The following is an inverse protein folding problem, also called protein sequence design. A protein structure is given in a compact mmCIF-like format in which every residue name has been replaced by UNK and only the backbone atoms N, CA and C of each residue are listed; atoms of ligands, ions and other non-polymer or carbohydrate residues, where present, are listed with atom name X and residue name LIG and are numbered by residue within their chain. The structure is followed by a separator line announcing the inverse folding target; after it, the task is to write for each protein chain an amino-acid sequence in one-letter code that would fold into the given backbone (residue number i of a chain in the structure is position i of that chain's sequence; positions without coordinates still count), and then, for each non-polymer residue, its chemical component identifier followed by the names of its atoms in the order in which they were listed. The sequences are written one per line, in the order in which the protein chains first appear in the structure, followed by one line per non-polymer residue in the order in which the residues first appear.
data_IF_413057258635
#
_entry.id   IF_413057258635
#
_cell.length_a   1.000
_cell.length_b   1.000
_cell.length_c   1.000
_cell.angle_alpha   90.00
_cell.angle_beta   90.00
_cell.angle_gamma   90.00
#
_symmetry.space_group_name_H-M   'P 1'
#
loop_
_entity.id
_entity.type
_entity.pdbx_description
1 polymer ?
#
# COMPACT_ATOMS: atom_id res chain seq x y z
N UNK A 1 18.04 -37.26 21.59
CA UNK A 1 17.85 -36.89 20.40
C UNK A 1 16.77 -36.20 19.76
N UNK A 2 16.06 -36.59 20.00
CA UNK A 2 14.50 -36.31 19.45
C UNK A 2 13.96 -34.47 19.73
N UNK A 3 14.18 -34.21 20.91
CA UNK A 3 13.77 -33.19 21.54
C UNK A 3 14.96 -32.03 21.33
N UNK A 4 16.08 -32.35 21.19
CA UNK A 4 17.17 -31.48 20.69
C UNK A 4 17.17 -30.88 19.41
N UNK A 5 16.30 -32.09 18.54
CA UNK A 5 16.20 -31.80 17.10
C UNK A 5 15.07 -31.15 16.77
N UNK A 6 14.02 -31.32 17.79
CA UNK A 6 13.00 -30.51 17.78
C UNK A 6 12.87 -28.85 18.03
N UNK A 7 13.82 -28.53 19.04
CA UNK A 7 14.17 -27.46 19.29
C UNK A 7 15.21 -26.61 18.55
N UNK A 8 16.03 -26.93 18.11
CA UNK A 8 16.91 -26.94 16.68
C UNK A 8 15.64 -26.07 15.83
N UNK A 9 14.68 -26.91 15.21
CA UNK A 9 13.36 -26.96 14.14
C UNK A 9 13.02 -25.44 14.37
N UNK A 10 12.54 -25.65 15.87
CA UNK A 10 11.79 -24.54 15.99
C UNK A 10 12.97 -23.23 15.89
N UNK A 11 13.90 -23.42 16.53
CA UNK A 11 14.90 -21.74 16.52
C UNK A 11 15.09 -21.31 14.91
N UNK A 12 15.43 -22.23 14.59
CA UNK A 12 15.99 -21.94 13.01
C UNK A 12 14.25 -21.37 11.86
N UNK A 13 12.61 -22.10 12.15
CA UNK A 13 11.93 -21.56 11.93
C UNK A 13 11.57 -20.16 12.84
N UNK A 14 12.03 -19.78 13.95
CA UNK A 14 11.54 -19.04 14.31
C UNK A 14 12.65 -17.61 13.80
N UNK A 15 14.05 -17.64 13.59
CA UNK A 15 14.96 -17.03 13.17
C UNK A 15 14.39 -17.18 11.48
N UNK A 16 14.14 -17.77 11.04
CA UNK A 16 13.72 -17.40 9.33
C UNK A 16 12.61 -16.55 9.47
N UNK A 17 11.49 -16.67 10.40
CA UNK A 17 10.30 -16.03 10.52
C UNK A 17 11.07 -14.78 10.70
N UNK A 18 11.47 -14.04 11.83
CA UNK A 18 12.27 -13.04 12.22
C UNK A 18 12.90 -12.16 11.03
N UNK A 19 13.46 -12.71 10.71
CA UNK A 19 14.44 -12.14 9.59
C UNK A 19 13.53 -12.04 7.80
N UNK A 20 11.83 -12.40 7.97
CA UNK A 20 11.41 -12.08 6.56
C UNK A 20 10.21 -11.21 7.36
N UNK A 21 10.18 -11.35 8.60
CA UNK A 21 9.45 -10.30 8.83
C UNK A 21 9.94 -8.46 8.84
N UNK A 22 11.67 -8.72 9.19
CA UNK A 22 12.40 -7.51 9.81
C UNK A 22 12.76 -6.87 8.04
N UNK A 23 12.86 -8.18 6.93
CA UNK A 23 12.84 -7.34 5.97
C UNK A 23 11.81 -6.95 4.76
N UNK A 24 10.96 -7.32 5.54
CA UNK A 24 9.32 -6.70 4.59
C UNK A 24 9.70 -5.60 5.65
N UNK A 25 9.63 -5.18 6.76
CA UNK A 25 8.82 -3.97 7.46
C UNK A 25 10.25 -2.91 6.12
N UNK A 26 11.28 -3.40 6.94
CA UNK A 26 12.77 -2.51 6.46
C UNK A 26 12.25 -1.81 4.74
N UNK A 27 11.79 -2.65 3.64
CA UNK A 27 11.62 -2.86 2.18
C UNK A 27 10.79 -1.49 2.36
N UNK A 28 9.37 -1.91 2.95
CA UNK A 28 8.45 -0.76 3.10
C UNK A 28 8.41 0.83 3.64
N UNK A 29 9.44 0.29 4.71
CA UNK A 29 9.84 1.52 4.53
C UNK A 29 10.67 2.44 3.86
N UNK A 30 11.84 2.03 2.90
CA UNK A 30 12.35 2.51 2.03
C UNK A 30 11.58 2.47 0.78
N UNK A 31 10.60 2.07 0.07
CA UNK A 31 9.61 2.51 -0.81
C UNK A 31 9.05 3.86 -0.10
N UNK A 32 7.98 3.59 0.83
CA UNK A 32 7.86 4.67 1.09
C UNK A 32 8.49 5.85 1.54
N UNK A 33 9.28 5.91 1.53
CA UNK A 33 10.32 7.09 1.24
C UNK A 33 11.18 7.51 0.34
N UNK A 34 11.34 6.74 -0.43
CA UNK A 34 11.59 7.25 -2.15
C UNK A 34 10.52 7.63 -2.86
N UNK A 35 9.14 6.67 -2.74
CA UNK A 35 7.77 7.19 -3.69
C UNK A 35 6.69 8.26 -2.96
N UNK A 36 6.99 7.86 -1.40
CA UNK A 36 5.94 9.35 -0.80
C UNK A 36 5.64 10.59 -1.78
N UNK A 37 6.69 11.26 -1.89
CA UNK A 37 6.50 12.91 -2.74
C UNK A 37 5.99 12.57 -3.91
N UNK A 38 6.12 11.51 -4.85
CA UNK A 38 5.80 11.14 -6.10
C UNK A 38 4.35 10.53 -6.01
N UNK A 39 3.53 9.82 -4.59
CA UNK A 39 2.62 9.50 -4.86
C UNK A 39 1.55 10.61 -4.26
N UNK A 40 1.98 11.73 -3.17
CA UNK A 40 1.63 12.56 -3.04
C UNK A 40 0.86 13.68 -4.10
N UNK A 41 2.09 13.35 -4.96
CA UNK A 41 2.09 14.66 -6.09
C UNK A 41 0.53 13.79 -7.28
N UNK A 42 0.41 12.67 -7.43
CA UNK A 42 -0.12 11.73 -8.21
C UNK A 42 -1.72 11.75 -7.62
N UNK A 43 -1.56 11.67 -6.49
CA UNK A 43 -3.04 11.46 -5.54
C UNK A 43 -3.52 13.32 -5.48
N UNK A 44 -2.85 13.86 -5.64
CA UNK A 44 -3.47 15.30 -5.99
C UNK A 44 -3.55 15.74 -7.40
N UNK A 45 -2.67 15.19 -8.33
CA UNK A 45 -3.34 15.62 -9.75
C UNK A 45 -4.73 15.16 -10.12
N UNK A 46 -4.64 13.30 -9.34
CA UNK A 46 -6.18 12.82 -9.82
C UNK A 46 -7.22 13.17 -8.24
N UNK A 47 -6.90 14.02 -7.39
CA UNK A 47 -8.13 14.83 -6.84
C UNK A 47 -9.19 15.38 -7.69
N UNK A 48 -10.15 14.89 -7.50
CA UNK A 48 -11.79 15.66 -8.20
C UNK A 48 -11.59 17.39 -7.85
N UNK A 49 -11.17 18.02 -8.67
CA UNK A 49 -11.08 19.57 -9.28
C UNK A 49 -12.58 19.81 -8.45
N UNK A 50 -12.58 20.27 -6.77
CA UNK A 50 -14.02 21.04 -6.62
C UNK A 50 -14.42 22.10 -6.95
N UNK A 51 -15.72 21.90 -7.86
CA UNK A 51 -16.72 22.98 -8.62
C UNK A 51 -16.90 24.21 -7.14
N UNK A 52 -16.53 25.40 -8.00
CA UNK A 52 -16.65 26.40 -6.76
C UNK A 52 -17.54 26.66 -6.63
N UNK A 53 -17.92 26.59 -5.15
CA UNK A 53 -19.13 26.70 -4.41
C UNK A 53 -19.85 25.36 -3.40
N UNK A 54 -19.70 23.73 -3.71
CA UNK A 54 -20.23 22.61 -2.61
C UNK A 54 -19.67 23.47 -1.29
N UNK A 55 -20.59 23.26 -0.59
CA UNK A 55 -20.47 22.87 1.21
C UNK A 55 -19.34 22.26 1.66
N UNK A 56 -19.14 22.63 3.18
CA UNK A 56 -17.95 22.65 3.43
C UNK A 56 -17.61 20.72 3.86
N UNK A 57 -18.71 20.03 4.11
CA UNK A 57 -18.97 18.86 4.89
C UNK A 57 -18.56 17.68 3.86
N UNK A 58 -18.36 17.84 2.64
CA UNK A 58 -18.62 16.63 1.78
C UNK A 58 -17.41 16.09 0.84
N UNK A 59 -16.00 16.61 1.06
CA UNK A 59 -14.98 16.05 0.00
C UNK A 59 -13.67 16.14 1.31
N UNK A 60 -13.77 14.74 1.64
CA UNK A 60 -12.56 14.42 2.14
C UNK A 60 -11.17 14.29 1.67
N UNK A 61 -11.87 14.32 0.13
CA UNK A 61 -10.89 13.90 -0.71
C UNK A 61 -10.13 15.32 -1.47
N UNK A 62 -10.25 16.24 -0.70
CA UNK A 62 -9.68 18.06 -1.73
C UNK A 62 -8.30 17.34 -2.13
N UNK A 63 -7.71 18.43 -2.83
CA UNK A 63 -5.87 18.23 -3.30
C UNK A 63 -5.52 19.18 -1.82
N UNK A 64 -5.79 19.82 -1.03
CA UNK A 64 -5.69 20.07 0.19
C UNK A 64 -5.39 19.20 1.26
N UNK A 65 -6.08 17.84 1.04
CA UNK A 65 -6.16 16.59 1.92
C UNK A 65 -4.85 15.69 2.01
N UNK A 66 -4.57 15.42 0.45
CA UNK A 66 -3.19 15.04 0.22
C UNK A 66 -1.73 15.77 0.71
N UNK A 67 -0.99 15.64 1.54
CA UNK A 67 0.11 16.43 2.26
C UNK A 67 1.06 15.88 3.21
N UNK A 68 2.08 16.64 3.97
CA UNK A 68 3.00 15.91 4.55
C UNK A 68 2.46 14.95 5.95
N UNK A 69 0.70 15.23 6.08
CA UNK A 69 0.22 15.20 7.26
C UNK A 69 -0.80 14.09 6.81
N UNK A 70 -0.55 13.27 5.94
CA UNK A 70 -1.66 11.97 5.23
C UNK A 70 -0.45 10.96 5.77
N UNK A 71 -1.22 10.09 6.80
CA UNK A 71 -0.54 8.65 6.74
C UNK A 71 -0.42 7.75 5.36
N UNK A 72 0.78 7.10 5.08
CA UNK A 72 1.21 6.49 3.97
C UNK A 72 1.82 4.78 4.56
N UNK A 73 0.85 3.98 4.28
CA UNK A 73 1.60 2.73 4.47
C UNK A 73 2.31 1.93 2.70
N UNK A 74 2.74 1.25 2.69
CA UNK A 74 3.54 0.53 1.72
C UNK A 74 2.91 -0.85 2.08
N UNK A 75 1.92 -1.48 0.99
CA UNK A 75 1.38 -2.57 1.03
C UNK A 75 1.79 -3.19 -0.23
N UNK A 76 2.31 -4.56 -0.24
CA UNK A 76 2.38 -5.41 -1.55
C UNK A 76 1.38 -6.25 -2.04
N UNK A 77 0.84 -6.06 -3.59
CA UNK A 77 -0.01 -5.68 -4.00
C UNK A 77 -1.84 -5.07 -3.45
N UNK A 78 -2.62 -5.07 -4.28
CA UNK A 78 -3.80 -4.18 -4.57
C UNK A 78 -5.14 -5.05 -4.09
N UNK A 79 -5.53 -5.05 -2.54
CA UNK A 79 -6.77 -6.08 -1.99
C UNK A 79 -7.82 -5.67 -3.15
N UNK A 80 -7.91 -4.00 -3.72
CA UNK A 80 -8.93 -4.20 -3.93
C UNK A 80 -9.33 -4.79 -5.65
N UNK A 81 -8.53 -5.24 -6.39
CA UNK A 81 -8.06 -6.44 -7.29
C UNK A 81 -8.73 -7.61 -7.27
N UNK A 82 -9.88 -8.09 -7.48
CA UNK A 82 -10.83 -9.27 -7.11
C UNK A 82 -10.02 -10.09 -8.36
N UNK A 83 -8.92 -10.36 -7.84
CA UNK A 83 -8.27 -11.94 -8.55
C UNK A 83 -7.78 -13.01 -7.67
N UNK A 84 -8.40 -14.61 -7.90
CA UNK A 84 -7.91 -15.57 -7.09
C UNK A 84 -6.32 -15.55 -7.05
N UNK A 85 -5.84 -15.90 -5.58
CA UNK A 85 -4.83 -16.54 -5.86
C UNK A 85 -4.13 -17.84 -6.86
N UNK A 86 -5.38 -18.38 -7.36
CA UNK A 86 -4.91 -19.54 -8.13
C UNK A 86 -4.93 -19.05 -9.50
N UNK A 87 -5.56 -18.40 -9.56
CA UNK A 87 -5.69 -17.43 -10.99
C UNK A 87 -4.60 -16.75 -11.94
N UNK A 88 -2.74 -17.85 -12.01
CA UNK A 88 -1.69 -17.21 -12.17
C UNK A 88 -1.87 -16.41 -13.89
N UNK A 89 -2.52 -16.48 -14.70
CA UNK A 89 -2.53 -16.78 -15.81
C UNK A 89 -3.64 -15.13 -15.78
N UNK A 90 -4.31 -14.66 -15.24
CA UNK A 90 -4.61 -13.45 -14.99
C UNK A 90 -4.03 -12.28 -15.15
N UNK A 91 -3.82 -11.10 -16.18
CA UNK A 91 -3.02 -9.83 -16.58
C UNK A 91 -3.07 -8.97 -15.44
N UNK A 92 -4.04 -9.06 -14.21
CA UNK A 92 -4.10 -8.74 -13.34
C UNK A 92 -3.49 -8.98 -12.11
N UNK A 93 -2.99 -10.69 -12.34
CA UNK A 93 -2.40 -11.11 -10.67
C UNK A 93 -0.88 -10.34 -10.32
N UNK A 94 -0.50 -10.20 -11.29
CA UNK A 94 0.62 -9.21 -10.45
C UNK A 94 -0.14 -8.19 -9.69
N UNK A 95 -0.27 -7.55 -10.26
CA UNK A 95 -1.08 -5.78 -9.33
C UNK A 95 -1.81 -6.57 -8.23
N UNK A 96 -2.36 -7.40 -8.01
CA UNK A 96 -3.11 -8.19 -6.52
C UNK A 96 -2.43 -8.19 -5.93
N UNK A 97 -0.94 -9.14 -6.67
CA UNK A 97 -0.31 -10.36 -5.26
C UNK A 97 0.96 -9.43 -5.21
N UNK A 98 1.54 -8.66 -6.22
CA UNK A 98 3.35 -8.39 -6.61
C UNK A 98 3.35 -7.25 -6.44
N UNK A 99 2.90 -6.56 -7.21
CA UNK A 99 3.00 -5.13 -7.36
C UNK A 99 3.20 -4.16 -6.23
N UNK A 100 4.41 -3.45 -6.13
CA UNK A 100 4.21 -2.11 -5.01
C UNK A 100 2.81 -0.91 -4.87
N UNK A 101 2.42 -1.51 -3.61
CA UNK A 101 1.12 0.09 -3.71
C UNK A 101 1.67 0.83 -2.67
N UNK A 102 1.26 2.03 -2.93
CA UNK A 102 1.35 2.75 -1.18
C UNK A 102 -0.05 3.71 -1.22
N UNK A 103 -0.56 3.48 0.12
CA UNK A 103 -2.01 3.93 0.32
C UNK A 103 -1.62 4.82 1.29
N UNK A 104 -2.40 5.73 0.76
CA UNK A 104 -2.55 7.43 1.17
C UNK A 104 -3.80 7.43 1.91
N UNK A 105 -3.89 7.41 3.30
CA UNK A 105 -5.39 8.04 4.35
C UNK A 105 -5.14 9.19 4.32
N UNK A 106 -6.04 9.95 4.18
CA UNK A 106 -6.67 11.35 4.60
C UNK A 106 -8.21 11.49 5.56
N UNK A 107 -7.98 11.38 6.48
CA UNK A 107 -9.80 11.19 7.32
C UNK A 107 -9.86 9.96 6.85
N UNK A 108 -11.40 10.24 5.93
CA UNK A 108 -11.76 9.31 5.07
C UNK A 108 -11.85 8.93 4.06
N UNK A 109 -10.75 9.77 3.08
CA UNK A 109 -10.36 9.24 1.73
C UNK A 109 -9.33 8.62 1.83
N UNK A 110 -9.16 7.34 0.83
CA UNK A 110 -7.90 6.86 0.45
C UNK A 110 -7.48 7.02 -0.99
N UNK A 111 -5.97 7.16 -0.67
CA UNK A 111 -5.54 6.71 -2.20
C UNK A 111 -4.92 6.03 -2.13
N UNK A 112 -4.62 4.98 -3.25
CA UNK A 112 -3.80 3.93 -3.67
C UNK A 112 -2.95 4.08 -5.11
N UNK A 113 -1.80 4.27 -4.64
CA UNK A 113 -0.74 4.65 -5.64
C UNK A 113 -0.17 3.23 -5.76
N UNK A 114 0.36 3.18 -7.24
CA UNK A 114 0.72 2.09 -7.83
C UNK A 114 2.08 2.49 -8.45
N UNK A 115 2.93 1.90 -7.96
CA UNK A 115 4.75 2.24 -8.29
C UNK A 115 4.75 1.86 -9.42
N UNK A 116 4.03 0.38 -9.93
CA UNK A 116 4.34 0.19 -11.18
C UNK A 116 3.88 0.36 -12.32
N UNK A 117 2.83 1.10 -12.33
CA UNK A 117 2.06 1.69 -13.39
C UNK A 117 1.70 3.22 -13.28
N UNK A 118 2.49 3.66 -12.26
CA UNK A 118 2.14 5.64 -12.08
C UNK A 118 1.39 6.32 -11.78
N UNK A 119 0.09 4.93 -11.86
CA UNK A 119 -1.21 5.93 -11.84
C UNK A 119 -2.06 5.79 -9.80
N UNK A 120 -2.85 6.59 -9.82
CA UNK A 120 -3.19 6.25 -8.70
C UNK A 120 -5.02 6.03 -8.57
N UNK A 121 -5.45 5.07 -7.84
CA UNK A 121 -7.05 5.20 -7.40
C UNK A 121 -7.75 5.89 -6.40
N UNK A 122 -8.47 6.63 -6.59
CA UNK A 122 -9.53 7.13 -5.73
C UNK A 122 -10.40 6.52 -4.80
N UNK A 123 -10.53 6.06 -3.37
CA UNK A 123 -11.85 5.27 -3.01
C UNK A 123 -12.09 6.16 -1.79
N UNK A 124 -13.37 6.41 -1.55
CA UNK A 124 -13.73 6.80 -0.37
C UNK A 124 -14.20 5.52 0.72
N UNK A 125 -13.58 5.99 2.06
CA UNK A 125 -14.01 5.03 2.76
C UNK A 125 -15.72 5.16 3.49
#
# INVERSE_FOLDING_TARGET
MRKILLGLVLLAAAKIWYQDHAYRTAMGEAVVEAYRERAIEVCRRNAPKRPAGARDDASAASTAAWGPGSSIEAVIGNPDVNVAIWDTQNPLWTQRFRDPHLILTAGSARCAYDVHEGGAKLSLR
#
